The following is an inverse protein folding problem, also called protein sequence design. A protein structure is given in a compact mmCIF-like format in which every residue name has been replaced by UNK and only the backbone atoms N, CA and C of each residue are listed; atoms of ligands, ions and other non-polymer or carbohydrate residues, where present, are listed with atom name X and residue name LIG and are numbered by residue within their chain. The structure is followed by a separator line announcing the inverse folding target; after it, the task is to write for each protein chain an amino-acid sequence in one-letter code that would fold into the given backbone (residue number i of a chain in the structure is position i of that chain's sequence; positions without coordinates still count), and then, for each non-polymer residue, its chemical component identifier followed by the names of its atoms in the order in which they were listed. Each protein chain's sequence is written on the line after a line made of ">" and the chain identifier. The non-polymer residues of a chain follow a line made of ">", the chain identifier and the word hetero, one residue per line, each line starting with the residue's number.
data_IF_301867794093
#
_entry.id   IF_301867794093
#
_cell.length_a   1.000
_cell.length_b   1.000
_cell.length_c   1.000
_cell.angle_alpha   90.00
_cell.angle_beta   90.00
_cell.angle_gamma   90.00
#
_symmetry.space_group_name_H-M   'P 1'
#
loop_
_entity.id
_entity.type
_entity.pdbx_description
1 polymer ?
#
# COMPACT_ATOMS: atom_id res chain seq x y z
N UNK A 1 15.16 -14.43 9.31
CA UNK A 1 16.80 -14.56 8.82
C UNK A 1 17.24 -13.40 8.85
N UNK A 2 17.44 -12.79 9.95
CA UNK A 2 18.41 -11.53 9.99
C UNK A 2 19.55 -11.28 9.28
N UNK A 3 19.87 -10.32 8.71
CA UNK A 3 21.41 -10.73 7.76
C UNK A 3 21.71 -9.30 7.35
N UNK A 4 22.28 -8.14 8.20
CA UNK A 4 23.16 -7.26 7.61
C UNK A 4 24.70 -7.93 8.16
N UNK A 5 25.12 -8.52 7.23
CA UNK A 5 26.54 -8.92 7.09
C UNK A 5 27.41 -7.96 6.98
N UNK A 6 28.46 -7.36 8.28
CA UNK A 6 29.60 -7.00 8.22
C UNK A 6 29.55 -6.49 9.82
N UNK A 7 30.10 -6.61 10.67
CA UNK A 7 31.19 -5.94 11.49
C UNK A 7 31.85 -6.88 12.86
N UNK A 8 33.05 -6.76 12.47
CA UNK A 8 33.99 -7.39 13.45
C UNK A 8 34.27 -6.37 14.54
N UNK A 9 34.01 -7.01 15.78
CA UNK A 9 34.23 -6.41 17.05
C UNK A 9 35.31 -4.70 17.62
N UNK A 10 34.47 -4.00 18.22
CA UNK A 10 35.35 -2.69 18.63
C UNK A 10 34.37 -2.23 19.63
N UNK A 11 34.64 -2.04 21.34
CA UNK A 11 33.81 -1.15 22.17
C UNK A 11 34.19 0.31 22.09
N UNK A 12 33.39 0.68 21.72
CA UNK A 12 33.39 2.14 22.82
C UNK A 12 32.12 3.03 22.42
N UNK A 13 31.00 2.94 23.77
CA UNK A 13 30.13 4.19 23.93
C UNK A 13 30.28 5.57 23.71
N UNK A 14 30.59 6.05 22.22
CA UNK A 14 30.66 7.82 22.19
C UNK A 14 30.32 7.81 20.96
N UNK A 15 29.04 8.75 20.49
CA UNK A 15 28.67 9.48 19.64
C UNK A 15 28.08 8.61 18.77
N UNK A 16 26.44 9.12 18.46
CA UNK A 16 25.60 8.63 17.25
C UNK A 16 26.55 9.15 16.06
N UNK A 17 27.21 8.14 15.68
CA UNK A 17 27.86 7.55 14.21
C UNK A 17 26.37 7.65 13.41
N UNK A 18 26.41 8.74 12.09
CA UNK A 18 25.66 8.49 11.03
C UNK A 18 26.05 7.55 10.41
N UNK A 19 25.02 6.14 10.80
CA UNK A 19 24.96 4.92 10.21
C UNK A 19 24.80 5.33 8.65
N UNK A 20 25.69 4.33 8.10
CA UNK A 20 26.14 4.03 6.72
C UNK A 20 24.45 4.32 6.20
N UNK A 21 24.44 5.27 5.12
CA UNK A 21 23.43 5.67 4.21
C UNK A 21 22.70 4.40 3.81
N UNK A 22 21.78 3.83 4.44
CA UNK A 22 21.41 2.72 4.28
C UNK A 22 19.94 3.12 3.27
N UNK A 23 19.84 2.63 1.93
CA UNK A 23 18.88 2.81 0.82
C UNK A 23 17.17 2.50 1.40
N UNK A 24 17.51 1.40 1.87
CA UNK A 24 16.11 0.40 2.46
C UNK A 24 16.27 -0.15 4.08
N UNK A 25 15.32 0.52 4.91
CA UNK A 25 15.06 0.17 6.20
C UNK A 25 13.67 -0.66 6.29
N UNK A 26 13.66 -1.87 6.96
CA UNK A 26 12.50 -2.73 7.36
C UNK A 26 12.70 -2.40 9.04
N UNK A 27 11.10 -1.70 9.45
CA UNK A 27 10.44 -1.35 10.71
C UNK A 27 9.02 -1.40 10.54
N UNK A 28 8.85 -2.81 11.53
CA UNK A 28 7.43 -3.18 11.86
C UNK A 28 6.77 -3.65 10.51
N UNK A 29 7.70 -4.44 9.48
CA UNK A 29 7.42 -4.71 8.44
C UNK A 29 7.14 -3.76 7.45
N UNK A 30 6.97 -2.48 7.06
CA UNK A 30 7.16 -1.34 6.45
C UNK A 30 8.54 -0.68 5.54
N UNK A 31 8.54 -1.33 4.70
CA UNK A 31 10.16 -0.83 4.04
C UNK A 31 10.07 0.78 3.86
N UNK A 32 10.94 0.90 4.51
CA UNK A 32 11.17 2.99 4.61
C UNK A 32 12.22 2.78 4.03
N UNK A 33 12.29 3.72 2.46
CA UNK A 33 13.12 3.72 1.13
C UNK A 33 13.76 5.19 1.45
N UNK A 34 14.85 5.86 1.09
CA UNK A 34 15.09 7.15 1.17
C UNK A 34 14.65 7.97 0.32
N UNK A 35 14.01 8.02 -0.57
CA UNK A 35 13.36 8.18 -1.59
C UNK A 35 11.94 8.72 -0.76
N UNK A 36 11.56 8.44 0.38
CA UNK A 36 10.19 9.23 0.57
C UNK A 36 8.63 8.34 0.21
N UNK A 37 9.40 7.76 -0.61
CA UNK A 37 8.22 6.55 -1.39
C UNK A 37 8.08 5.48 -1.06
N UNK A 38 6.62 5.25 -0.22
CA UNK A 38 5.98 4.08 0.00
C UNK A 38 5.62 3.23 -0.57
N UNK A 39 5.92 3.14 -1.87
CA UNK A 39 5.42 1.96 -3.56
C UNK A 39 5.73 0.69 -2.58
N UNK A 40 7.06 0.46 -2.14
CA UNK A 40 7.54 -0.83 -1.57
C UNK A 40 6.58 -1.22 -0.62
N UNK A 41 6.42 -0.78 0.13
CA UNK A 41 5.21 -1.26 1.33
C UNK A 41 3.58 -2.00 0.60
N UNK A 42 3.13 -1.15 -0.27
CA UNK A 42 1.89 -1.87 -1.08
C UNK A 42 2.37 -2.23 -1.94
N UNK A 43 3.82 -2.93 -2.70
CA UNK A 43 3.96 -4.06 -3.12
C UNK A 43 4.02 -5.44 -2.43
N UNK A 44 4.77 -5.23 -1.08
CA UNK A 44 5.11 -6.12 -0.05
C UNK A 44 3.73 -6.64 0.09
N UNK A 45 2.43 -5.74 0.89
CA UNK A 45 1.40 -6.18 0.99
C UNK A 45 0.75 -7.00 -0.15
N UNK A 46 0.48 -6.40 -1.24
CA UNK A 46 0.38 -7.17 -2.79
C UNK A 46 0.70 -8.64 -2.71
N UNK A 47 2.64 -8.95 -2.15
CA UNK A 47 2.98 -10.14 -2.50
C UNK A 47 2.31 -11.12 -1.43
N UNK A 48 1.86 -10.46 -0.38
CA UNK A 48 1.82 -11.23 1.00
C UNK A 48 -0.03 -11.92 0.71
N UNK A 49 -0.64 -10.94 -0.11
CA UNK A 49 -2.06 -11.26 -0.40
C UNK A 49 -1.85 -12.36 -1.38
N UNK A 50 -1.28 -12.41 -2.19
CA UNK A 50 -0.94 -13.52 -3.45
C UNK A 50 -0.94 -14.30 -2.86
N UNK A 51 0.01 -14.63 -1.78
CA UNK A 51 0.62 -15.96 -1.20
C UNK A 51 -0.80 -16.48 -0.64
N UNK A 52 -1.32 -15.58 0.46
CA UNK A 52 -2.73 -16.02 0.82
C UNK A 52 -3.67 -16.70 -0.01
N UNK A 53 -4.01 -15.98 -0.61
CA UNK A 53 -4.92 -16.32 -2.25
C UNK A 53 -4.46 -17.53 -2.52
N UNK A 54 -3.04 -17.66 -2.85
CA UNK A 54 -2.80 -19.35 -3.58
C UNK A 54 -2.80 -20.57 -2.64
N UNK A 55 -2.64 -20.18 -1.11
CA UNK A 55 -3.15 -21.09 0.05
C UNK A 55 -4.00 -21.55 -0.18
N UNK A 56 -5.30 -20.57 -0.21
CA UNK A 56 -6.98 -20.53 -0.37
C UNK A 56 -7.66 -21.35 -1.80
N UNK A 57 -6.58 -21.10 -2.84
CA UNK A 57 -7.14 -21.59 -4.11
C UNK A 57 -8.03 -22.34 -4.21
N UNK A 58 -7.71 -23.83 -3.67
CA UNK A 58 -8.93 -24.99 -3.34
C UNK A 58 -9.98 -24.30 -2.87
N UNK A 59 -10.28 -23.24 -1.56
CA UNK A 59 -11.75 -23.21 -1.17
C UNK A 59 -12.33 -22.12 -2.18
N UNK A 60 -11.27 -21.33 -2.71
CA UNK A 60 -11.81 -20.41 -3.87
C UNK A 60 -12.76 -20.89 -5.15
N UNK A 61 -11.94 -21.97 -5.55
CA UNK A 61 -12.51 -22.60 -6.88
C UNK A 61 -13.59 -23.47 -6.56
N UNK A 62 -13.57 -24.09 -5.39
CA UNK A 62 -15.05 -25.20 -5.11
C UNK A 62 -15.78 -24.65 -5.34
N UNK A 63 -17.13 -25.30 -5.70
CA UNK A 63 -18.47 -24.18 -6.17
C UNK A 63 -19.34 -24.95 -4.78
N UNK A 64 -18.79 -25.97 -4.09
CA UNK A 64 -19.94 -26.34 -2.82
C UNK A 64 -19.84 -25.05 -1.78
N UNK A 65 -18.68 -24.41 -1.88
CA UNK A 65 -18.74 -23.26 -0.39
C UNK A 65 -19.06 -21.97 -1.00
N UNK A 66 -20.50 -21.78 -0.12
CA UNK A 66 -21.23 -20.96 -0.23
C UNK A 66 -20.38 -19.52 -0.63
N UNK A 67 -21.14 -18.63 -1.80
CA UNK A 67 -21.08 -17.32 -1.91
C UNK A 67 -20.48 -16.21 -0.05
N UNK A 68 -21.28 -15.91 0.54
CA UNK A 68 -21.29 -15.80 1.88
C UNK A 68 -20.29 -16.17 2.70
N UNK A 69 -19.48 -17.61 2.80
CA UNK A 69 -18.25 -18.06 3.70
C UNK A 69 -17.21 -17.56 2.68
N UNK A 70 -17.01 -17.29 1.12
CA UNK A 70 -15.66 -16.79 0.35
C UNK A 70 -16.39 -15.36 0.74
N UNK A 71 -17.19 -14.36 1.15
CA UNK A 71 -17.22 -13.34 1.33
C UNK A 71 -16.60 -13.41 2.76
N UNK A 72 -16.82 -13.95 3.77
CA UNK A 72 -16.56 -13.89 5.08
C UNK A 72 -14.78 -13.46 5.22
N UNK A 73 -14.54 -14.93 4.09
CA UNK A 73 -12.58 -14.92 4.41
C UNK A 73 -11.87 -13.77 3.54
N UNK A 74 -13.03 -13.33 2.55
CA UNK A 74 -12.31 -11.97 2.06
C UNK A 74 -12.33 -11.34 3.27
N UNK A 75 -13.56 -10.96 4.27
CA UNK A 75 -13.34 -9.23 5.08
C UNK A 75 -12.43 -10.19 6.11
N UNK A 76 -12.30 -11.04 6.83
CA UNK A 76 -11.05 -11.45 7.41
C UNK A 76 -9.89 -11.39 6.89
N UNK A 77 -9.55 -12.60 6.64
CA UNK A 77 -8.38 -12.73 5.83
C UNK A 77 -7.80 -11.72 5.26
N UNK A 78 -8.04 -11.24 3.68
CA UNK A 78 -7.82 -11.03 2.34
C UNK A 78 -7.89 -9.68 2.70
N UNK A 79 -8.72 -9.06 3.03
CA UNK A 79 -8.97 -7.49 3.47
C UNK A 79 -7.67 -7.47 4.76
N UNK A 80 -7.81 -7.86 5.61
CA UNK A 80 -6.87 -7.40 6.84
C UNK A 80 -5.48 -7.35 6.11
N UNK A 81 -4.81 -8.60 5.61
CA UNK A 81 -3.56 -8.60 4.89
C UNK A 81 -3.28 -6.81 3.96
N UNK A 82 -4.17 -6.63 2.87
CA UNK A 82 -4.41 -6.03 2.06
C UNK A 82 -3.97 -4.57 2.70
N UNK A 83 -5.09 -4.34 3.47
CA UNK A 83 -5.00 -2.59 4.14
C UNK A 83 -4.08 -2.87 5.78
N UNK A 84 -3.85 -3.56 5.81
CA UNK A 84 -2.38 -3.87 7.10
C UNK A 84 -1.27 -2.42 6.51
N UNK A 85 -1.09 -1.73 7.62
CA UNK A 85 -0.55 -0.07 7.27
C UNK A 85 -0.82 1.11 6.07
N UNK A 86 -2.00 0.28 5.46
CA UNK A 86 -2.74 1.74 4.17
C UNK A 86 -2.83 3.13 5.17
N UNK A 87 -2.65 3.42 6.73
CA UNK A 87 -3.43 4.72 6.77
C UNK A 87 -2.16 5.58 6.53
N UNK A 88 -0.84 5.34 5.86
CA UNK A 88 0.19 5.83 5.76
C UNK A 88 0.59 6.54 4.12
N UNK A 89 0.06 5.17 3.02
CA UNK A 89 0.50 4.99 2.07
C UNK A 89 -0.21 6.27 0.55
N UNK A 90 0.79 6.28 -0.29
CA UNK A 90 0.51 7.38 -1.20
C UNK A 90 -0.69 6.73 -2.41
N UNK A 91 -2.01 6.79 -2.42
CA UNK A 91 -2.60 5.76 -3.34
C UNK A 91 -2.08 6.53 -4.94
N UNK A 92 -1.67 7.18 -5.44
CA UNK A 92 -1.58 8.27 -6.35
C UNK A 92 -1.03 6.92 -7.71
N UNK A 93 -0.15 6.32 -7.70
CA UNK A 93 0.32 5.42 -8.53
C UNK A 93 0.36 3.78 -8.69
N UNK A 94 -0.73 3.85 -7.52
CA UNK A 94 -0.64 2.19 -7.46
C UNK A 94 -2.41 1.53 -7.06
N UNK A 95 -3.13 2.42 -7.06
CA UNK A 95 -4.90 1.98 -7.18
C UNK A 95 -5.25 0.72 -8.09
N UNK A 96 -4.44 0.97 -9.24
CA UNK A 96 -4.96 -0.16 -10.27
C UNK A 96 -4.37 -1.47 -10.01
N UNK A 97 -3.23 -1.55 -9.20
CA UNK A 97 -2.98 -2.86 -8.72
C UNK A 97 -3.77 -3.34 -7.73
N UNK A 98 -4.29 -2.05 -6.66
CA UNK A 98 -5.00 -2.96 -5.54
C UNK A 98 -6.18 -3.74 -6.39
N UNK A 99 -6.83 -2.46 -6.93
CA UNK A 99 -8.14 -3.03 -7.94
C UNK A 99 -8.21 -4.28 -8.51
N UNK A 100 -7.03 -4.59 -9.64
CA UNK A 100 -6.44 -5.70 -10.47
C UNK A 100 -6.46 -7.03 -8.89
N UNK A 101 -5.77 -6.69 -8.13
CA UNK A 101 -5.60 -7.14 -6.87
C UNK A 101 -6.69 -7.75 -6.25
N UNK A 102 -7.30 -7.37 -5.97
CA UNK A 102 -8.83 -7.59 -5.74
C UNK A 102 -9.53 -7.91 -6.27
N UNK A 103 -9.85 -8.05 -7.50
CA UNK A 103 -10.52 -8.62 -8.81
C UNK A 103 -9.76 -10.34 -8.81
N UNK A 104 -8.60 -10.36 -8.76
CA UNK A 104 -8.08 -11.74 -8.91
C UNK A 104 -8.76 -12.44 -7.79
N UNK A 105 -9.33 -12.43 -6.56
CA UNK A 105 -9.85 -12.71 -6.04
C UNK A 105 -11.51 -13.14 -6.52
N UNK A 106 -12.17 -12.00 -6.56
CA UNK A 106 -13.77 -12.39 -6.70
C UNK A 106 -13.79 -13.15 -8.02
N UNK A 107 -12.82 -12.69 -8.77
CA UNK A 107 -12.87 -13.97 -10.17
C UNK A 107 -12.54 -15.49 -9.70
N UNK A 108 -11.59 -15.64 -8.91
CA UNK A 108 -11.60 -16.86 -8.63
C UNK A 108 -12.39 -17.58 -7.40
N UNK A 109 -12.89 -16.71 -6.71
CA UNK A 109 -14.19 -17.14 -5.70
C UNK A 109 -15.56 -17.63 -6.56
N UNK A 110 -15.51 -16.96 -7.95
CA UNK A 110 -16.66 -17.10 -8.82
C UNK A 110 -16.82 -18.33 -9.88
N UNK A 111 -15.14 -18.60 -9.96
CA UNK A 111 -14.99 -19.63 -10.67
C UNK A 111 -14.46 -19.24 -11.93
N UNK A 112 -14.40 -17.89 -12.14
CA UNK A 112 -14.29 -17.16 -13.27
C UNK A 112 -12.61 -16.76 -13.89
N UNK A 113 -12.53 -17.94 -14.87
CA UNK A 113 -11.28 -17.81 -15.42
C UNK A 113 -10.70 -16.02 -16.48
N UNK A 114 -9.53 -15.68 -16.62
CA UNK A 114 -9.33 -14.55 -16.90
C UNK A 114 -9.38 -14.61 -18.41
N UNK A 115 -9.67 -15.93 -19.00
CA UNK A 115 -9.87 -16.57 -20.36
C UNK A 115 -11.08 -16.37 -20.58
N UNK A 116 -12.11 -15.77 -20.01
CA UNK A 116 -13.27 -15.83 -20.32
C UNK A 116 -13.33 -14.31 -20.44
N UNK A 117 -12.79 -13.23 -20.55
CA UNK A 117 -12.69 -12.05 -20.95
C UNK A 117 -13.94 -10.91 -20.31
N UNK A 118 -14.68 -11.92 -18.50
CA UNK A 118 -15.98 -11.04 -18.36
C UNK A 118 -15.55 -9.93 -17.55
N UNK A 119 -16.55 -8.98 -17.97
CA UNK A 119 -15.85 -7.37 -17.31
C UNK A 119 -15.93 -7.95 -15.56
N UNK A 120 -14.90 -6.37 -14.78
CA UNK A 120 -15.19 -6.30 -13.41
C UNK A 120 -16.22 -6.33 -13.02
N UNK A 121 -17.40 -5.53 -13.64
CA UNK A 121 -18.51 -5.13 -12.95
C UNK A 121 -19.63 -6.45 -12.93
N UNK A 122 -19.51 -7.35 -14.22
CA UNK A 122 -20.35 -8.38 -14.16
C UNK A 122 -19.95 -9.42 -12.57
N UNK A 123 -18.26 -9.56 -12.66
CA UNK A 123 -17.60 -10.49 -11.91
C UNK A 123 -18.02 -9.71 -10.37
N UNK A 124 -18.68 -8.47 -9.98
CA UNK A 124 -18.90 -8.07 -8.88
C UNK A 124 -20.46 -8.06 -8.40
N UNK A 125 -21.02 -7.93 -10.01
CA UNK A 125 -23.04 -8.33 -9.41
C UNK A 125 -23.01 -9.91 -9.51
N UNK A 126 -22.56 -10.66 -9.58
CA UNK A 126 -21.96 -12.64 -9.41
C UNK A 126 -21.63 -12.50 -7.82
N UNK A 127 -20.52 -11.84 -7.38
CA UNK A 127 -20.17 -12.40 -6.33
C UNK A 127 -21.09 -11.37 -5.45
N UNK A 128 -21.58 -10.18 -5.76
CA UNK A 128 -22.35 -9.51 -4.09
C UNK A 128 -21.38 -8.37 -3.71
N UNK A 129 -20.32 -8.05 -4.24
CA UNK A 129 -19.09 -7.08 -3.51
C UNK A 129 -19.56 -5.59 -3.80
N UNK A 130 -19.97 -5.13 -2.95
CA UNK A 130 -20.89 -3.96 -3.15
C UNK A 130 -19.35 -2.75 -2.85
N UNK A 131 -18.51 -2.75 -1.73
CA UNK A 131 -16.87 -2.07 -1.95
C UNK A 131 -16.27 -2.72 -2.32
N UNK A 132 -15.05 -1.41 -3.04
CA UNK A 132 -13.36 -1.69 -3.32
C UNK A 132 -12.67 -1.53 -2.46
N UNK A 133 -11.42 -2.25 -2.17
CA UNK A 133 -10.68 -2.23 -1.18
C UNK A 133 -10.08 -0.85 -1.01
N UNK A 134 -10.13 0.35 -2.48
CA UNK A 134 -9.73 1.45 -2.37
C UNK A 134 -10.44 2.30 -1.66
N UNK A 135 -11.35 1.94 -1.44
CA UNK A 135 -13.22 3.31 -0.15
C UNK A 135 -12.08 2.75 1.70
N UNK A 136 -12.00 1.25 1.90
CA UNK A 136 -11.83 0.78 2.87
C UNK A 136 -10.35 1.64 2.97
N UNK A 137 -9.60 1.58 2.41
CA UNK A 137 -8.07 2.01 2.65
C UNK A 137 -8.52 3.67 2.83
N UNK A 138 -9.51 4.46 1.87
CA UNK A 138 -9.51 6.19 1.98
C UNK A 138 -9.90 5.62 3.57
N UNK A 139 -11.02 5.36 3.79
CA UNK A 139 -12.17 5.23 5.41
C UNK A 139 -10.84 5.43 6.47
N UNK A 140 -10.19 4.29 6.47
CA UNK A 140 -8.74 4.22 6.86
C UNK A 140 -7.74 5.13 7.65
N UNK A 141 -7.77 5.95 6.42
CA UNK A 141 -6.99 6.90 6.06
C UNK A 141 -7.41 8.26 7.08
N UNK A 142 -8.77 8.70 6.57
CA UNK A 142 -9.89 9.26 7.52
C UNK A 142 -9.88 9.29 8.74
N UNK A 143 -9.86 8.12 9.41
CA UNK A 143 -10.20 7.88 10.54
C UNK A 143 -8.62 7.88 11.22
N UNK A 144 -7.37 7.67 10.86
CA UNK A 144 -6.15 7.84 11.26
C UNK A 144 -6.26 9.40 11.42
N UNK A 145 -6.18 9.99 10.00
CA UNK A 145 -5.90 11.49 10.58
C UNK A 145 -7.15 12.13 11.08
N UNK A 146 -8.31 12.00 11.44
CA UNK A 146 -8.95 12.47 12.82
C UNK A 146 -8.22 11.74 14.20
N UNK A 147 -8.12 10.75 14.15
CA UNK A 147 -7.23 10.65 15.45
C UNK A 147 -6.04 11.25 15.78
N UNK A 148 -5.43 11.31 14.97
CA UNK A 148 -4.05 12.26 14.79
C UNK A 148 -4.37 14.05 14.94
N UNK A 149 -5.16 14.18 14.76
CA UNK A 149 -5.72 15.60 14.70
C UNK A 149 -6.23 16.09 15.94
N UNK A 150 -6.71 14.90 16.85
CA UNK A 150 -7.29 15.05 18.23
C UNK A 150 -5.84 14.67 18.90
N UNK A 151 -4.54 14.80 18.82
CA UNK A 151 -3.57 14.07 19.72
C UNK A 151 -3.11 15.37 20.09
N UNK A 152 -2.47 15.86 21.44
CA UNK A 152 -1.48 16.90 22.21
C UNK A 152 -0.77 17.54 20.59
N UNK A 153 -0.14 18.77 20.61
CA UNK A 153 0.46 19.39 19.24
C UNK A 153 1.95 19.27 19.77
N UNK A 154 2.23 18.60 20.74
CA UNK A 154 3.98 18.06 21.23
C UNK A 154 3.86 16.69 20.79
N UNK A 155 3.00 15.88 20.03
CA UNK A 155 3.29 14.64 19.81
C UNK A 155 3.75 14.61 18.16
N UNK A 156 4.42 13.82 18.23
CA UNK A 156 5.03 13.45 17.05
C UNK A 156 4.41 13.55 15.58
N UNK A 157 3.77 12.55 15.45
CA UNK A 157 2.74 12.71 14.34
C UNK A 157 1.59 13.47 13.97
N UNK A 158 1.69 14.54 14.83
CA UNK A 158 0.64 16.13 14.54
C UNK A 158 1.47 16.83 14.20
N UNK A 159 2.72 16.68 14.79
CA UNK A 159 4.16 17.64 14.46
C UNK A 159 4.23 17.38 12.89
N UNK A 160 4.63 16.31 12.18
CA UNK A 160 4.94 15.72 11.10
C UNK A 160 3.86 15.99 10.56
N UNK A 161 2.57 16.11 10.70
CA UNK A 161 1.46 16.17 9.43
C UNK A 161 1.63 17.74 9.69
N UNK A 162 1.50 18.34 10.27
CA UNK A 162 1.52 20.44 10.25
C UNK A 162 3.01 20.41 9.50
N UNK A 163 4.10 19.65 9.74
CA UNK A 163 5.34 20.26 9.51
C UNK A 163 5.27 20.35 7.82
N UNK A 164 5.59 21.69 7.09
CA UNK A 164 5.80 21.93 6.28
C UNK A 164 7.35 22.04 6.13
N UNK A 165 8.18 21.30 5.33
CA UNK A 165 9.11 21.27 5.07
C UNK A 165 9.86 22.38 4.15
N UNK A 166 10.80 23.01 4.65
CA UNK A 166 11.21 24.19 4.20
C UNK A 166 12.30 23.87 3.13
N UNK A 167 11.75 23.81 1.78
CA UNK A 167 12.18 22.76 0.89
C UNK A 167 12.62 24.17 0.28
N UNK A 168 14.00 24.73 -0.41
CA UNK A 168 14.29 25.48 -1.55
C UNK A 168 14.10 25.11 -2.48
N UNK A 169 12.27 25.56 -2.99
CA UNK A 169 12.50 25.19 -5.13
C UNK A 169 13.23 25.08 -5.46
N UNK A 170 13.66 23.66 -6.48
CA UNK A 170 14.42 24.17 -7.07
C UNK A 170 13.99 24.79 -8.59
N UNK A 171 15.17 26.31 -8.67
CA UNK A 171 14.50 26.59 -10.13
C UNK A 171 15.59 25.94 -10.69
N UNK A 172 14.97 25.43 -11.75
CA UNK A 172 15.00 25.02 -13.45
C UNK A 172 14.32 24.05 -13.68
N UNK A 173 13.50 24.32 -14.70
CA UNK A 173 12.73 23.72 -15.82
C UNK A 173 12.28 25.05 -16.83
N UNK A 174 11.95 25.20 -17.69
CA UNK A 174 12.84 26.10 -19.31
C UNK A 174 11.47 26.74 -19.14
N UNK A 175 11.18 28.00 -19.82
CA UNK A 175 10.16 28.83 -20.33
C UNK A 175 9.94 28.08 -21.74
N UNK A 176 8.83 27.55 -22.34
CA UNK A 176 8.04 27.75 -23.40
C UNK A 176 8.41 29.12 -23.93
N UNK A 177 9.23 29.59 -24.97
CA UNK A 177 9.39 30.05 -25.70
C UNK A 177 8.20 30.22 -27.03
N UNK A 178 7.01 31.16 -26.09
CA UNK A 178 5.97 31.29 -27.64
C UNK A 178 6.56 32.27 -28.53
N UNK A 179 6.37 31.53 -29.75
CA UNK A 179 7.07 32.67 -30.84
C UNK A 179 6.41 33.64 -31.05
N UNK A 180 6.74 35.07 -31.02
CA UNK A 180 6.05 36.37 -31.92
C UNK A 180 6.49 37.16 -33.21
N UNK A 181 6.74 36.70 -34.02
CA UNK A 181 7.48 37.31 -34.82
C UNK A 181 6.82 38.81 -35.40
N UNK A 182 6.42 40.07 -35.38
CA UNK A 182 6.51 40.87 -35.76
C UNK A 182 7.59 42.14 -35.72
N UNK A 183 7.93 42.31 -36.92
CA UNK A 183 8.84 43.77 -37.46
C UNK A 183 9.95 43.11 -38.09
#
# INVERSE_FOLDING_TARGET
>A
MYGCRGATRGHSLRGWKRDKNCDKYKYLELKITNDGKLDEGIKDRIMQYRRAISMLNGVLWDQGISKANKKNIYNTVVKSIITYGSEVWQLKSRTEMLLATEMDYWRRSAGKSKREQITNDRVREITGAKHIIVDDIRTKQLIWFGHVQRMPDHIIPKQILLWTPRGRNKRGGPRRSDEEGCG
#
